data_IF_376216969752
#
_entry.id   IF_376216969752
#
_cell.length_a   1.000
_cell.length_b   1.000
_cell.length_c   1.000
_cell.angle_alpha   90.00
_cell.angle_beta   90.00
_cell.angle_gamma   90.00
#
_symmetry.space_group_name_H-M   'P 1'
#
loop_
_entity.id
_entity.type
_entity.pdbx_description
1 polymer ?
#
# COMPACT_ATOMS: atom_id res chain seq x y z
N UNK A 1 28.48 16.52 -23.48
CA UNK A 1 27.51 17.34 -22.53
C UNK A 1 25.55 17.07 -22.61
N UNK A 2 25.09 16.81 -23.87
CA UNK A 2 24.11 15.92 -23.56
C UNK A 2 23.79 14.48 -23.09
N UNK A 3 24.79 13.96 -23.74
CA UNK A 3 24.71 12.55 -22.91
C UNK A 3 24.61 12.33 -21.48
N UNK A 4 25.56 13.41 -20.67
CA UNK A 4 25.51 13.08 -19.55
C UNK A 4 24.14 13.68 -18.44
N UNK A 5 23.61 14.64 -19.73
CA UNK A 5 22.24 14.68 -18.95
C UNK A 5 21.33 13.84 -18.42
N UNK A 6 20.89 13.48 -19.93
CA UNK A 6 20.15 12.08 -20.23
C UNK A 6 19.70 11.38 -19.22
N UNK A 7 21.83 10.35 -18.93
CA UNK A 7 21.60 9.45 -18.09
C UNK A 7 21.17 9.90 -16.63
N UNK A 8 21.82 11.71 -16.05
CA UNK A 8 21.17 12.12 -14.75
C UNK A 8 19.80 12.04 -14.49
N UNK A 9 19.11 12.27 -15.55
CA UNK A 9 17.28 12.10 -15.61
C UNK A 9 16.65 10.93 -15.43
N UNK A 10 17.53 9.86 -16.20
CA UNK A 10 16.75 8.42 -16.11
C UNK A 10 17.59 7.90 -14.63
N UNK A 11 18.26 8.40 -13.99
CA UNK A 11 18.82 8.01 -12.97
C UNK A 11 17.78 8.80 -11.70
N UNK A 12 17.26 9.99 -11.79
CA UNK A 12 16.34 10.51 -11.37
C UNK A 12 15.30 10.22 -11.00
N UNK A 13 14.48 9.42 -12.43
CA UNK A 13 13.15 8.78 -12.65
C UNK A 13 13.18 7.65 -12.01
N UNK A 14 14.29 6.51 -12.02
CA UNK A 14 14.06 5.55 -11.70
C UNK A 14 14.50 5.46 -10.11
N UNK A 15 14.96 6.37 -9.35
CA UNK A 15 14.86 6.82 -8.38
C UNK A 15 13.21 6.70 -7.62
N UNK A 16 13.12 7.79 -8.50
CA UNK A 16 11.80 8.30 -7.73
C UNK A 16 10.74 7.66 -7.44
N UNK A 17 10.81 6.73 -8.86
CA UNK A 17 9.96 5.47 -9.29
C UNK A 17 10.51 4.12 -8.16
N UNK A 18 10.99 4.15 -7.99
CA UNK A 18 11.46 3.17 -6.67
C UNK A 18 10.89 3.82 -5.15
N UNK A 19 11.12 4.82 -4.78
CA UNK A 19 10.94 5.38 -3.63
C UNK A 19 9.30 5.59 -3.37
N UNK A 20 8.88 5.79 -4.07
CA UNK A 20 7.53 5.91 -4.12
C UNK A 20 6.62 4.50 -4.09
N UNK A 21 7.50 3.49 -5.26
CA UNK A 21 7.04 1.88 -4.97
C UNK A 21 7.27 1.14 -3.46
N UNK A 22 8.71 2.17 -2.98
CA UNK A 22 8.44 1.59 -1.52
C UNK A 22 7.48 2.05 -0.52
N UNK A 23 6.87 3.33 -0.75
CA UNK A 23 6.24 3.99 0.35
C UNK A 23 4.82 3.28 -0.18
N UNK A 24 4.09 2.85 -1.41
CA UNK A 24 2.92 2.07 -1.67
C UNK A 24 2.77 0.54 -0.72
N UNK A 25 4.27 0.23 -1.02
CA UNK A 25 4.58 -0.66 -0.39
C UNK A 25 4.55 -1.44 1.73
N UNK A 26 5.28 0.20 1.89
CA UNK A 26 4.62 0.08 3.05
C UNK A 26 3.54 0.54 3.86
N UNK A 27 2.76 1.22 2.79
CA UNK A 27 1.25 1.41 3.29
C UNK A 27 0.58 0.30 3.19
N UNK A 28 0.57 -0.77 2.03
CA UNK A 28 0.05 -1.74 2.00
C UNK A 28 0.19 -2.51 3.22
N UNK A 29 1.83 -3.36 3.52
CA UNK A 29 1.86 -3.55 4.34
C UNK A 29 1.05 -3.27 5.88
N UNK A 30 1.48 -1.73 6.00
CA UNK A 30 0.54 -1.04 7.29
C UNK A 30 -0.66 -1.34 7.57
N UNK A 31 -1.57 -1.38 6.29
CA UNK A 31 -2.90 -1.45 6.08
C UNK A 31 -3.56 -2.87 6.26
N UNK A 32 -2.47 -4.05 5.86
CA UNK A 32 -2.58 -5.45 6.00
C UNK A 32 -2.47 -5.50 7.91
N UNK A 33 -1.51 -5.38 8.73
CA UNK A 33 -1.42 -5.06 9.45
C UNK A 33 -2.28 -4.58 10.53
N UNK A 34 -3.32 -3.26 10.25
CA UNK A 34 -4.61 -2.58 10.43
C UNK A 34 -5.95 -3.60 10.46
N UNK A 35 -6.11 -4.22 9.15
CA UNK A 35 -7.32 -5.09 8.90
C UNK A 35 -6.68 -6.64 9.39
N UNK A 36 -5.48 -6.97 9.87
CA UNK A 36 -5.24 -8.13 10.39
C UNK A 36 -4.98 -7.93 11.96
N UNK A 37 -4.93 -6.79 12.75
CA UNK A 37 -4.71 -7.03 14.18
C UNK A 37 -5.69 -6.00 14.71
N UNK A 38 -6.21 -4.95 14.32
CA UNK A 38 -7.02 -3.82 14.87
C UNK A 38 -8.56 -3.90 14.27
N UNK A 39 -8.74 -4.13 13.35
CA UNK A 39 -9.72 -4.26 12.32
C UNK A 39 -10.19 -5.40 12.21
N UNK A 40 -10.17 -6.48 13.22
CA UNK A 40 -10.31 -8.18 13.12
C UNK A 40 -11.59 -8.04 12.49
N UNK A 41 -11.35 -10.10 11.78
CA UNK A 41 -12.72 -10.57 11.32
C UNK A 41 -14.02 -10.46 12.48
N UNK A 42 -15.93 -10.17 11.91
CA UNK A 42 -16.56 -10.24 12.92
C UNK A 42 -16.47 -11.26 13.52
N UNK A 43 -15.95 -12.88 13.11
CA UNK A 43 -15.36 -13.82 14.25
C UNK A 43 -15.03 -13.82 15.26
N UNK A 44 -13.78 -12.99 14.86
CA UNK A 44 -12.80 -12.72 15.88
C UNK A 44 -13.10 -11.49 16.36
N UNK A 45 -13.63 -11.03 16.42
CA UNK A 45 -14.35 -10.01 17.27
C UNK A 45 -15.01 -10.87 18.15
N UNK A 46 -16.27 -11.90 17.91
CA UNK A 46 -16.62 -12.39 19.12
C UNK A 46 -16.33 -13.47 20.21
N UNK A 47 -15.12 -13.78 19.32
CA UNK A 47 -13.87 -14.13 20.28
C UNK A 47 -13.25 -13.54 21.17
N UNK A 48 -12.59 -12.32 21.09
CA UNK A 48 -11.71 -11.02 21.71
C UNK A 48 -13.24 -10.55 22.71
N UNK A 49 -13.93 -9.91 21.84
CA UNK A 49 -14.54 -9.19 22.74
C UNK A 49 -16.41 -9.75 23.35
N UNK A 50 -16.90 -11.20 23.14
CA UNK A 50 -17.68 -12.08 23.44
C UNK A 50 -18.95 -11.16 22.94
N UNK A 51 -18.53 -10.48 21.95
CA UNK A 51 -19.96 -9.87 21.03
C UNK A 51 -19.60 -9.34 19.74
N UNK A 52 -20.61 -9.47 18.75
CA UNK A 52 -20.01 -8.72 17.59
C UNK A 52 -19.95 -6.68 17.88
N UNK A 53 -18.83 -6.56 18.08
CA UNK A 53 -18.50 -4.79 18.15
C UNK A 53 -17.91 -3.99 17.07
N UNK A 54 -18.76 -3.52 16.77
CA UNK A 54 -18.11 -2.48 15.17
C UNK A 54 -16.82 -1.54 15.56
N UNK A 55 -15.71 -2.08 15.11
CA UNK A 55 -14.08 -1.72 14.53
C UNK A 55 -14.65 -0.64 13.42
N UNK A 56 -13.43 0.50 14.30
CA UNK A 56 -13.35 1.55 13.14
C UNK A 56 -11.65 2.26 13.58
N UNK A 57 -11.06 2.66 12.30
CA UNK A 57 -9.83 3.21 12.57
C UNK A 57 -10.04 4.63 11.66
N UNK A 58 -9.67 6.01 11.87
CA UNK A 58 -10.15 6.77 11.18
C UNK A 58 -11.79 6.97 10.32
N UNK A 59 -12.82 6.59 11.38
CA UNK A 59 -13.90 6.72 10.96
C UNK A 59 -14.25 5.53 9.89
N UNK A 60 -13.51 4.73 9.60
CA UNK A 60 -13.56 4.00 8.61
C UNK A 60 -13.41 1.73 8.87
N UNK A 61 -14.36 1.46 8.16
CA UNK A 61 -14.61 -0.17 8.71
C UNK A 61 -13.50 -0.71 8.00
N UNK A 62 -13.16 -2.39 8.45
CA UNK A 62 -12.35 -3.12 8.03
C UNK A 62 -12.30 -3.14 6.39
N UNK A 63 -13.45 -2.63 5.95
CA UNK A 63 -13.96 -3.27 4.16
C UNK A 63 -13.59 -1.83 3.54
N UNK A 64 -13.96 -0.69 4.06
CA UNK A 64 -13.26 0.61 3.53
C UNK A 64 -12.10 0.32 3.43
N UNK A 65 -11.07 -0.12 4.56
CA UNK A 65 -9.36 -0.23 4.64
C UNK A 65 -8.97 -1.11 3.88
N UNK A 66 -9.57 -2.38 3.55
CA UNK A 66 -9.72 -3.42 2.55
C UNK A 66 -9.67 -3.06 0.92
N UNK A 67 -10.53 -2.10 0.50
CA UNK A 67 -10.16 -1.24 -0.58
C UNK A 67 -9.39 -0.18 -1.38
N UNK A 68 -8.99 0.57 0.12
CA UNK A 68 -7.52 1.26 -0.16
C UNK A 68 -6.16 0.31 -0.35
N UNK A 69 -6.61 -1.07 0.69
CA UNK A 69 -5.37 -1.75 0.42
C UNK A 69 -5.35 -2.23 -1.38
N UNK A 70 -6.81 -2.48 -1.84
CA UNK A 70 -6.74 -3.25 -2.94
C UNK A 70 -6.60 -2.06 -4.22
N UNK A 71 -6.44 -0.83 -3.91
CA UNK A 71 -6.00 0.29 -4.70
C UNK A 71 -4.64 0.55 -4.72
N UNK A 72 -4.14 0.33 -3.55
CA UNK A 72 -2.79 0.44 -3.29
C UNK A 72 -2.17 -0.58 -4.02
N UNK A 73 -2.38 -1.70 -3.89
CA UNK A 73 -2.12 -3.20 -4.55
C UNK A 73 -1.57 -3.06 -6.12
N UNK A 74 -3.03 -2.43 -6.80
CA UNK A 74 -2.99 -2.11 -8.12
C UNK A 74 -2.34 -0.82 -8.70
N UNK A 75 -1.86 0.09 -7.82
CA UNK A 75 -1.12 1.08 -8.10
C UNK A 75 0.81 0.57 -8.05
N UNK A 76 0.68 -0.14 -6.78
CA UNK A 76 2.01 -0.69 -7.18
C UNK A 76 2.49 -1.69 -7.79
N UNK A 77 1.15 -2.58 -8.61
CA UNK A 77 1.18 -3.31 -9.62
C UNK A 77 1.75 -2.58 -10.79
N UNK A 78 0.99 -1.47 -11.26
CA UNK A 78 1.32 -0.26 -12.48
C UNK A 78 2.49 0.15 -12.22
N UNK A 79 2.89 0.47 -11.48
CA UNK A 79 4.45 1.05 -10.98
C UNK A 79 5.43 -0.10 -11.08
N UNK A 80 4.93 -1.50 -10.68
CA UNK A 80 6.34 -2.18 -10.76
C UNK A 80 6.50 -2.42 -12.46
N UNK A 81 5.56 -2.51 -12.86
CA UNK A 81 5.49 -2.49 -14.44
C UNK A 81 5.84 -1.19 -14.97
N UNK A 82 5.77 -0.58 -15.06
CA UNK A 82 6.63 0.70 -15.02
C UNK A 82 8.56 0.72 -15.12
N UNK A 83 8.26 0.27 -13.35
CA UNK A 83 9.82 0.25 -13.21
C UNK A 83 10.23 -0.71 -13.97
N UNK A 84 10.04 -2.25 -14.35
CA UNK A 84 10.53 -3.20 -14.97
C UNK A 84 10.67 -3.09 -16.57
N UNK A 85 10.29 -1.91 -17.20
CA UNK A 85 10.11 -1.22 -18.61
C UNK A 85 11.26 -0.42 -18.66
N UNK A 86 11.00 0.59 -17.62
CA UNK A 86 12.17 1.86 -17.68
C UNK A 86 13.64 1.49 -16.88
N UNK A 87 13.80 0.64 -16.13
CA UNK A 87 15.29 0.47 -15.62
C UNK A 87 16.25 -0.58 -16.50
#
# INVERSE_FOLDING_TARGET
>A
MKKSVKAMHKSILNFSINAVMALCMSAIIGIGFLIKYTLISGQERWDVYGKNVELYWYGMDRNQWGLFHLILGFVLMVLLVAHIVLH
#
